data_IF_961885821108
#
_entry.id   IF_961885821108
#
_cell.length_a   1.000
_cell.length_b   1.000
_cell.length_c   1.000
_cell.angle_alpha   90.00
_cell.angle_beta   90.00
_cell.angle_gamma   90.00
#
_symmetry.space_group_name_H-M   'P 1'
#
loop_
_entity.id
_entity.type
_entity.pdbx_description
1 polymer ?
#
# COMPACT_ATOMS: atom_id res chain seq x y z
N UNK A 1 -17.32 -20.15 -0.10
CA UNK A 1 -18.19 -21.12 -2.02
C UNK A 1 -17.71 -20.10 -2.77
N UNK A 2 -17.65 -20.91 -3.68
CA UNK A 2 -17.03 -20.02 -4.76
C UNK A 2 -17.50 -18.46 -5.31
N UNK A 3 -18.63 -18.25 -5.09
CA UNK A 3 -19.05 -17.13 -5.60
C UNK A 3 -18.48 -16.15 -4.60
N UNK A 4 -18.81 -16.03 -3.48
CA UNK A 4 -18.17 -15.02 -2.49
C UNK A 4 -16.79 -15.05 -2.31
N UNK A 5 -16.19 -15.77 -2.95
CA UNK A 5 -14.58 -15.99 -2.71
C UNK A 5 -13.70 -15.03 -4.08
N UNK A 6 -14.50 -15.45 -5.04
CA UNK A 6 -14.54 -14.40 -5.96
C UNK A 6 -15.10 -12.75 -6.60
N UNK A 7 -16.06 -13.03 -5.47
CA UNK A 7 -16.62 -11.42 -5.13
C UNK A 7 -15.31 -10.61 -4.24
N UNK A 8 -14.62 -11.55 -2.91
CA UNK A 8 -14.16 -10.64 -2.36
C UNK A 8 -12.75 -10.45 -3.06
N UNK A 9 -12.22 -11.84 -4.23
CA UNK A 9 -10.86 -11.47 -5.09
C UNK A 9 -11.56 -10.27 -6.00
N UNK A 10 -12.55 -9.88 -6.91
CA UNK A 10 -12.51 -8.83 -7.07
C UNK A 10 -12.50 -7.10 -6.50
N UNK A 11 -12.93 -7.70 -5.46
CA UNK A 11 -12.94 -6.28 -4.59
C UNK A 11 -11.92 -5.78 -4.33
N UNK A 12 -10.87 -6.86 -3.53
CA UNK A 12 -9.86 -6.72 -3.43
C UNK A 12 -8.95 -6.17 -4.43
N UNK A 13 -9.18 -6.78 -5.77
CA UNK A 13 -7.93 -5.89 -7.05
C UNK A 13 -8.65 -4.57 -7.09
N UNK A 14 -10.10 -4.11 -7.27
CA UNK A 14 -10.36 -3.13 -7.08
C UNK A 14 -10.12 -2.00 -6.52
N UNK A 15 -10.06 -2.07 -4.95
CA UNK A 15 -9.43 -1.67 -3.57
C UNK A 15 -8.06 -1.18 -4.08
N UNK A 16 -6.73 -2.52 -4.53
CA UNK A 16 -5.63 -1.63 -4.47
C UNK A 16 -5.63 -1.46 -5.87
N UNK A 17 -6.24 -0.98 -6.86
CA UNK A 17 -6.27 -0.45 -7.96
C UNK A 17 -6.14 0.88 -7.75
N UNK A 18 -7.33 1.95 -6.92
CA UNK A 18 -7.39 2.51 -6.07
C UNK A 18 -6.26 3.08 -5.26
N UNK A 19 -5.74 2.79 -4.93
CA UNK A 19 -4.78 2.85 -3.75
C UNK A 19 -3.66 3.15 -4.99
N UNK A 20 -3.06 2.33 -5.62
CA UNK A 20 -2.08 2.40 -6.29
C UNK A 20 -2.52 3.54 -7.42
N UNK A 21 -3.73 3.84 -8.09
CA UNK A 21 -3.67 5.24 -8.43
C UNK A 21 -3.49 6.20 -8.01
N UNK A 22 -4.40 6.33 -6.92
CA UNK A 22 -4.09 7.49 -5.58
C UNK A 22 -2.31 7.71 -5.01
N UNK A 23 -1.41 7.21 -5.41
CA UNK A 23 -0.39 7.15 -4.58
C UNK A 23 0.39 7.48 -6.13
N UNK A 24 -0.31 7.21 -7.16
CA UNK A 24 0.55 7.66 -8.39
C UNK A 24 0.20 9.12 -8.46
N UNK A 25 -0.40 9.94 -8.26
CA UNK A 25 -1.09 11.13 -7.93
C UNK A 25 -0.02 12.24 -6.74
N UNK A 26 0.05 11.42 -6.13
CA UNK A 26 0.82 12.15 -5.27
C UNK A 26 2.61 12.26 -5.59
N UNK A 27 3.13 11.83 -6.42
CA UNK A 27 3.90 11.83 -7.58
C UNK A 27 4.24 13.01 -7.27
N UNK A 28 3.42 13.79 -8.28
CA UNK A 28 3.55 15.45 -8.73
C UNK A 28 4.11 16.32 -7.27
N UNK A 29 2.71 16.27 -6.58
CA UNK A 29 3.01 17.43 -4.98
C UNK A 29 4.65 16.77 -4.57
N UNK A 30 4.51 15.68 -4.76
CA UNK A 30 5.57 15.01 -3.08
C UNK A 30 6.98 14.84 -3.72
N UNK A 31 6.46 14.69 -4.98
CA UNK A 31 7.85 13.95 -5.86
C UNK A 31 8.49 12.42 -5.33
N UNK A 32 7.35 12.03 -4.92
CA UNK A 32 8.05 10.21 -4.28
C UNK A 32 7.68 9.52 -5.17
N UNK A 33 7.81 8.52 -5.83
CA UNK A 33 7.98 7.51 -6.58
C UNK A 33 7.23 6.66 -5.20
N UNK A 34 6.35 6.36 -4.59
CA UNK A 34 5.74 5.14 -3.93
C UNK A 34 5.16 4.32 -4.82
N UNK A 35 4.35 4.92 -5.58
CA UNK A 35 3.87 3.43 -6.34
C UNK A 35 4.96 3.12 -7.00
N UNK A 36 5.75 3.57 -8.05
CA UNK A 36 6.34 3.25 -8.72
C UNK A 36 7.42 1.96 -8.32
N UNK A 37 8.20 2.48 -6.93
CA UNK A 37 8.66 1.35 -5.85
C UNK A 37 7.85 0.15 -5.62
N UNK A 38 6.66 0.29 -4.89
CA UNK A 38 5.93 -0.84 -4.85
C UNK A 38 5.94 -1.90 -5.86
N UNK A 39 5.69 -1.39 -7.05
CA UNK A 39 5.05 -1.99 -8.36
C UNK A 39 6.12 -2.89 -8.78
N UNK A 40 7.64 -2.53 -8.52
CA UNK A 40 8.81 -2.49 -8.97
C UNK A 40 9.64 -4.03 -8.16
N UNK A 41 8.63 -3.84 -6.64
CA UNK A 41 8.87 -4.87 -5.55
C UNK A 41 8.01 -6.02 -5.59
N UNK A 42 6.98 -5.59 -6.52
CA UNK A 42 5.88 -6.93 -7.12
C UNK A 42 6.15 -7.74 -7.46
N UNK A 43 6.68 -7.04 -9.01
CA UNK A 43 7.63 -6.98 -9.91
C UNK A 43 8.81 -7.88 -10.03
N UNK A 44 9.52 -7.81 -8.93
CA UNK A 44 10.81 -8.47 -9.05
C UNK A 44 10.85 -8.38 -7.23
N UNK A 45 10.11 -9.68 -6.78
CA UNK A 45 10.33 -9.65 -5.28
C UNK A 45 11.58 -10.60 -4.61
N UNK A 46 12.57 -10.56 -5.91
CA UNK A 46 13.80 -11.39 -5.98
C UNK A 46 14.76 -10.90 -5.65
N UNK A 47 14.29 -9.69 -6.44
CA UNK A 47 15.69 -8.33 -6.30
C UNK A 47 16.57 -8.10 -4.93
N UNK A 48 17.48 -7.31 -5.00
CA UNK A 48 18.08 -7.25 -3.82
C UNK A 48 17.41 -5.36 -3.70
N UNK A 49 17.87 -4.83 -2.71
CA UNK A 49 17.28 -3.36 -2.84
C UNK A 49 18.64 -2.78 -3.44
N UNK A 50 19.51 -3.13 -4.05
CA UNK A 50 20.63 -2.55 -4.54
C UNK A 50 20.47 -3.18 -5.92
N UNK A 51 19.58 -3.91 -6.59
CA UNK A 51 19.30 -3.82 -8.04
C UNK A 51 18.10 -3.42 -8.31
N UNK A 52 17.17 -3.17 -7.47
CA UNK A 52 15.75 -2.46 -7.63
C UNK A 52 16.60 -0.77 -7.34
N UNK A 53 17.69 -0.57 -6.63
CA UNK A 53 17.69 1.33 -6.35
C UNK A 53 18.27 1.77 -8.12
N UNK A 54 19.22 0.77 -8.14
CA UNK A 54 19.74 0.51 -9.64
C UNK A 54 18.94 0.95 -10.87
N UNK A 55 17.76 -0.04 -11.17
CA UNK A 55 16.70 0.11 -11.55
C UNK A 55 15.93 1.40 -11.44
N UNK A 56 15.71 1.65 -10.27
CA UNK A 56 14.79 3.18 -10.21
C UNK A 56 15.60 4.12 -10.27
N UNK A 57 16.45 4.04 -10.38
CA UNK A 57 18.01 5.17 -10.73
C UNK A 57 18.10 5.65 -12.11
N UNK A 58 18.18 4.69 -12.61
CA UNK A 58 17.80 4.55 -14.10
C UNK A 58 16.42 5.26 -14.88
N UNK A 59 15.54 4.79 -14.25
CA UNK A 59 14.09 5.12 -14.57
C UNK A 59 13.83 6.60 -14.64
N UNK A 60 14.05 7.14 -13.37
CA UNK A 60 14.23 8.22 -12.54
C UNK A 60 15.27 9.39 -12.88
N UNK A 61 15.87 9.21 -13.41
CA UNK A 61 17.22 10.18 -13.64
C UNK A 61 17.64 10.28 -12.52
N UNK A 62 17.74 9.78 -11.61
CA UNK A 62 18.85 10.47 -9.90
C UNK A 62 18.99 9.47 -9.73
N UNK A 63 20.25 9.59 -8.77
CA UNK A 63 20.98 8.60 -8.02
C UNK A 63 20.43 8.18 -6.69
N UNK A 64 20.11 6.90 -6.81
CA UNK A 64 19.14 6.22 -5.40
C UNK A 64 20.30 4.90 -5.01
N UNK A 65 20.52 5.08 -3.43
CA UNK A 65 21.15 4.31 -3.10
C UNK A 65 20.22 3.41 -2.15
N UNK A 66 21.17 1.97 -1.69
CA UNK A 66 20.51 0.82 -1.92
C UNK A 66 19.71 1.07 -0.38
N UNK A 67 20.29 2.10 0.85
CA UNK A 67 19.48 2.47 2.26
C UNK A 67 18.51 3.77 2.13
N UNK A 68 18.62 4.17 0.85
CA UNK A 68 17.74 5.44 0.82
C UNK A 68 16.58 4.20 -0.04
N UNK A 69 16.70 3.52 -0.85
CA UNK A 69 15.72 2.78 -1.57
C UNK A 69 14.98 2.34 -0.31
N UNK A 70 15.19 1.33 0.46
CA UNK A 70 14.68 1.09 1.80
C UNK A 70 13.76 1.86 2.68
N UNK A 71 14.49 2.74 2.97
CA UNK A 71 13.95 3.49 3.57
C UNK A 71 12.61 4.26 2.65
N UNK A 72 12.55 4.49 1.67
CA UNK A 72 11.41 4.94 0.57
C UNK A 72 10.39 4.05 0.41
N UNK A 73 10.96 2.96 0.25
CA UNK A 73 10.10 1.36 0.42
C UNK A 73 8.90 1.16 1.39
N UNK A 74 9.89 1.27 2.93
CA UNK A 74 8.90 1.44 4.18
C UNK A 74 8.21 2.80 3.93
N UNK A 75 8.67 3.79 3.63
CA UNK A 75 7.37 5.03 3.90
C UNK A 75 6.24 4.63 2.37
N UNK A 76 6.61 3.96 1.59
CA UNK A 76 5.97 3.65 0.93
C UNK A 76 4.56 2.65 1.06
N UNK A 77 4.89 1.69 1.66
CA UNK A 77 4.42 0.17 2.16
C UNK A 77 3.24 1.24 3.41
N UNK A 78 3.81 2.16 4.38
CA UNK A 78 2.96 3.00 5.12
C UNK A 78 2.00 3.63 4.55
N UNK A 79 2.30 4.66 3.65
CA UNK A 79 1.16 5.13 2.81
C UNK A 79 0.13 4.08 2.06
N UNK A 80 0.92 3.32 1.70
CA UNK A 80 -0.09 2.14 0.73
C UNK A 80 -1.50 1.85 1.93
N UNK A 81 -0.75 1.69 2.82
CA UNK A 81 -1.51 0.73 4.29
C UNK A 81 -2.76 1.75 4.94
N UNK A 82 -2.28 3.41 4.95
CA UNK A 82 -3.09 4.14 5.84
C UNK A 82 -4.39 5.09 4.53
N UNK A 83 -3.95 4.68 3.10
CA UNK A 83 -4.86 4.79 1.78
C UNK A 83 -5.89 3.36 1.91
N UNK A 84 -5.48 2.23 1.75
CA UNK A 84 -6.51 1.14 2.46
C UNK A 84 -7.12 0.81 3.29
N UNK A 85 -6.57 1.49 4.44
CA UNK A 85 -7.54 1.53 5.64
C UNK A 85 -8.79 2.95 5.35
N UNK A 86 -8.38 4.09 4.56
CA UNK A 86 -8.63 5.08 4.32
C UNK A 86 -10.24 4.53 3.31
N UNK A 87 -9.96 3.59 2.03
CA UNK A 87 -10.67 3.16 1.44
C UNK A 87 -11.40 2.42 1.62
N UNK A 88 -11.53 1.63 2.54
CA UNK A 88 -12.38 0.56 3.27
C UNK A 88 -12.85 1.43 4.08
N UNK A 89 -12.78 2.69 5.05
CA UNK A 89 -13.31 2.99 5.94
C UNK A 89 -14.89 3.61 5.57
N UNK A 90 -14.49 4.07 3.77
CA UNK A 90 -15.44 4.71 3.33
C UNK A 90 -16.46 3.91 2.54
N UNK A 91 -16.08 2.50 2.57
CA UNK A 91 -17.13 1.68 2.10
C UNK A 91 -17.80 1.01 2.82
N UNK A 92 -17.31 1.21 4.32
CA UNK A 92 -18.17 0.77 5.40
C UNK A 92 -19.15 2.06 5.99
N UNK A 93 -18.96 2.99 5.58
CA UNK A 93 -19.71 4.40 6.20
C UNK A 93 -19.66 4.39 7.95
N UNK A 94 -18.47 4.85 8.55
CA UNK A 94 -17.99 5.11 9.25
C UNK A 94 -18.08 4.06 10.49
N UNK A 95 -17.34 3.13 10.35
CA UNK A 95 -16.92 1.92 10.92
C UNK A 95 -16.51 2.21 12.20
N UNK A 96 -16.82 1.03 13.29
CA UNK A 96 -15.75 0.89 14.16
C UNK A 96 -14.53 0.13 13.79
N UNK A 97 -13.40 0.32 14.64
CA UNK A 97 -12.71 -0.45 14.96
C UNK A 97 -12.49 -1.87 14.39
N UNK A 98 -12.98 -2.32 15.28
CA UNK A 98 -13.61 -3.71 14.93
C UNK A 98 -14.47 -4.36 13.45
N UNK A 99 -14.93 -3.17 12.79
CA UNK A 99 -15.84 -3.99 11.75
C UNK A 99 -14.62 -3.82 11.10
N UNK A 100 -13.82 -2.61 10.72
CA UNK A 100 -12.45 -2.33 9.68
C UNK A 100 -11.94 -3.70 9.99
N UNK A 101 -11.28 -4.16 11.36
CA UNK A 101 -10.49 -5.53 11.58
C UNK A 101 -11.12 -6.61 10.33
N UNK A 102 -12.71 -6.83 10.50
CA UNK A 102 -13.27 -8.02 10.43
C UNK A 102 -13.54 -7.74 8.54
N UNK A 103 -13.60 -6.70 8.22
CA UNK A 103 -13.59 -6.24 6.52
C UNK A 103 -12.03 -6.42 6.09
N UNK A 104 -10.86 -6.02 6.97
CA UNK A 104 -9.61 -6.29 6.72
C UNK A 104 -9.48 -7.78 6.14
N UNK A 105 -9.99 -8.51 7.43
CA UNK A 105 -9.35 -9.75 7.55
C UNK A 105 -9.92 -10.79 6.34
N UNK A 106 -11.12 -10.71 6.43
CA UNK A 106 -12.13 -11.46 5.11
C UNK A 106 -11.31 -10.46 3.80
N UNK A 107 -10.55 -9.63 3.74
CA UNK A 107 -9.94 -8.98 2.81
C UNK A 107 -8.62 -9.75 2.25
N UNK A 108 -8.15 -10.40 3.77
CA UNK A 108 -6.73 -11.02 3.86
C UNK A 108 -5.58 -10.06 3.59
N UNK A 109 -6.39 -8.60 4.13
CA UNK A 109 -5.10 -8.06 4.48
C UNK A 109 -4.88 -7.41 6.05
N UNK A 110 -5.17 -7.72 6.92
CA UNK A 110 -5.71 -7.46 8.03
C UNK A 110 -4.05 -6.78 8.57
N UNK A 111 -3.03 -8.49 8.48
CA UNK A 111 -2.06 -8.30 9.02
C UNK A 111 -1.02 -7.08 8.13
N UNK A 112 -1.34 -7.14 7.07
CA UNK A 112 -0.53 -5.72 6.31
C UNK A 112 -0.74 -4.57 7.34
N UNK A 113 -2.19 -4.57 7.37
CA UNK A 113 -2.50 -3.40 7.85
C UNK A 113 -2.49 -3.37 9.11
N UNK A 114 -1.86 -3.79 10.21
CA UNK A 114 -1.76 -3.75 11.57
C UNK A 114 -1.03 -2.54 12.20
N UNK A 115 -0.07 -2.28 11.20
CA UNK A 115 0.92 -1.05 12.25
C UNK A 115 -0.07 0.28 11.71
N UNK A 116 -0.98 0.15 10.11
CA UNK A 116 -1.65 1.62 10.09
C UNK A 116 -2.91 1.93 11.16
N UNK A 117 -3.49 0.52 11.46
CA UNK A 117 -4.97 0.77 12.49
C UNK A 117 -4.11 0.84 13.46
N UNK A 118 -3.09 0.72 14.35
CA UNK A 118 -2.50 1.18 15.80
C UNK A 118 -2.26 2.77 15.18
N UNK A 119 -1.77 3.03 14.42
CA UNK A 119 -2.02 5.07 14.01
C UNK A 119 -3.05 5.18 13.92
N UNK A 120 -3.77 5.06 13.40
CA UNK A 120 -4.67 5.34 13.23
C UNK A 120 -5.63 5.42 14.57
N UNK A 121 -5.93 4.41 15.19
CA UNK A 121 -6.58 4.25 16.95
C UNK A 121 -5.81 5.07 18.09
N UNK A 122 -4.60 5.29 17.66
CA UNK A 122 -3.91 6.35 18.18
C UNK A 122 -4.58 7.90 18.35
N UNK A 123 -4.34 8.21 16.78
CA UNK A 123 -4.72 9.78 16.69
C UNK A 123 -6.51 10.02 16.84
N UNK A 124 -7.30 9.17 17.29
CA UNK A 124 -8.41 9.36 17.64
C UNK A 124 -8.79 9.27 19.25
N UNK A 125 -7.50 8.83 19.37
CA UNK A 125 -7.64 8.18 21.48
C UNK A 125 -7.22 10.13 21.96
#
# INVERSE_FOLDING_TARGET
MEFEEEFVKRWREELLNRVFNELARWREPTDQPYDAILRLRIDHPDWTSAQMAEHLSRQLGKPITAAGLRQTLHRARQAFADLLLEEVSQSLEHPSTGELEEELLELGLLEYCRPALKRHSKGRG
#
